data_IF_558821324522
#
_entry.id   IF_558821324522
#
_cell.length_a   1.000
_cell.length_b   1.000
_cell.length_c   1.000
_cell.angle_alpha   90.00
_cell.angle_beta   90.00
_cell.angle_gamma   90.00
#
_symmetry.space_group_name_H-M   'P 1'
#
loop_
_entity.id
_entity.type
_entity.pdbx_description
1 polymer ?
#
# COMPACT_ATOMS: atom_id res chain seq x y z
N UNK A 1 -44.54 -62.38 -9.19
CA UNK A 1 -45.45 -61.76 -9.91
C UNK A 1 -45.40 -62.25 -11.33
N UNK A 2 -45.99 -62.75 -12.50
CA UNK A 2 -45.50 -62.24 -14.12
C UNK A 2 -45.98 -60.88 -14.50
N UNK A 3 -45.42 -60.36 -14.80
CA UNK A 3 -45.00 -58.89 -15.76
C UNK A 3 -45.69 -59.22 -16.64
N UNK A 4 -47.07 -58.49 -17.11
CA UNK A 4 -47.78 -58.43 -18.21
C UNK A 4 -47.55 -57.22 -19.14
N UNK A 5 -47.08 -57.82 -20.59
CA UNK A 5 -46.86 -56.58 -21.55
C UNK A 5 -47.59 -56.07 -22.23
N UNK A 6 -48.21 -55.20 -22.61
CA UNK A 6 -49.53 -54.64 -22.95
C UNK A 6 -48.37 -53.88 -24.52
N UNK A 7 -49.30 -54.00 -25.78
CA UNK A 7 -49.09 -52.97 -26.80
C UNK A 7 -49.86 -51.78 -26.67
N UNK A 8 -48.94 -50.39 -27.30
CA UNK A 8 -49.43 -49.35 -27.15
C UNK A 8 -50.91 -49.17 -27.81
N UNK A 9 -51.54 -50.06 -28.47
CA UNK A 9 -52.97 -49.69 -29.11
C UNK A 9 -53.63 -51.01 -28.46
N UNK A 10 -53.30 -51.67 -27.52
CA UNK A 10 -53.83 -52.94 -27.02
C UNK A 10 -55.61 -52.66 -26.24
N UNK A 11 -56.39 -52.97 -27.44
CA UNK A 11 -57.94 -52.61 -26.71
C UNK A 11 -58.06 -52.95 -25.37
N UNK A 12 -57.29 -53.95 -24.69
CA UNK A 12 -57.81 -54.59 -23.26
C UNK A 12 -57.01 -53.25 -21.74
N UNK A 13 -56.72 -52.46 -22.61
CA UNK A 13 -56.28 -50.96 -21.55
C UNK A 13 -56.79 -49.59 -22.16
N UNK A 14 -57.29 -49.68 -23.40
CA UNK A 14 -58.32 -48.58 -23.83
C UNK A 14 -59.76 -47.93 -22.98
N UNK A 15 -58.81 -46.84 -22.90
CA UNK A 15 -59.84 -45.87 -21.54
C UNK A 15 -58.84 -45.94 -20.23
N UNK A 16 -58.22 -47.13 -19.78
CA UNK A 16 -57.89 -47.12 -18.62
C UNK A 16 -56.79 -46.10 -18.41
N UNK A 17 -56.47 -45.40 -17.17
CA UNK A 17 -55.28 -44.56 -16.95
C UNK A 17 -54.08 -45.77 -16.62
N UNK A 18 -53.39 -46.08 -17.59
CA UNK A 18 -52.24 -46.75 -17.71
C UNK A 18 -50.99 -45.93 -18.19
N UNK A 19 -50.02 -46.09 -17.54
CA UNK A 19 -49.03 -45.63 -18.24
C UNK A 19 -47.81 -46.70 -18.61
N UNK A 20 -47.83 -46.67 -19.97
CA UNK A 20 -46.91 -47.82 -20.59
C UNK A 20 -45.56 -47.39 -20.23
N UNK A 21 -44.74 -49.47 -20.01
CA UNK A 21 -43.46 -48.84 -19.99
C UNK A 21 -42.38 -48.26 -20.52
N UNK A 22 -42.55 -48.00 -21.64
CA UNK A 22 -41.74 -47.06 -22.67
C UNK A 22 -42.15 -45.36 -22.27
N UNK A 23 -43.45 -45.26 -21.71
CA UNK A 23 -43.97 -43.62 -21.08
C UNK A 23 -42.76 -43.45 -19.78
N UNK A 24 -43.56 -44.68 -18.90
CA UNK A 24 -42.39 -44.97 -17.43
C UNK A 24 -41.21 -44.64 -18.00
N UNK A 25 -40.37 -45.20 -18.81
CA UNK A 25 -38.62 -44.76 -18.91
C UNK A 25 -38.31 -43.46 -19.64
N UNK A 26 -39.25 -42.98 -20.39
CA UNK A 26 -38.99 -41.66 -20.87
C UNK A 26 -38.82 -40.78 -19.97
N UNK A 27 -39.95 -40.83 -19.29
CA UNK A 27 -40.00 -40.13 -18.08
C UNK A 27 -39.24 -40.09 -16.84
N UNK A 28 -38.72 -41.12 -16.46
CA UNK A 28 -37.26 -41.32 -15.91
C UNK A 28 -36.14 -40.92 -16.47
N UNK A 29 -35.91 -41.18 -17.62
CA UNK A 29 -34.92 -40.20 -18.31
C UNK A 29 -34.58 -38.19 -18.35
N UNK A 30 -35.89 -37.85 -18.72
CA UNK A 30 -36.61 -36.84 -18.73
C UNK A 30 -36.09 -36.29 -16.87
N UNK A 31 -36.68 -37.19 -16.22
CA UNK A 31 -36.66 -36.47 -14.79
C UNK A 31 -34.72 -36.71 -14.56
N UNK A 32 -34.16 -37.49 -14.94
CA UNK A 32 -32.82 -37.85 -14.56
C UNK A 32 -32.19 -36.30 -15.50
N UNK A 33 -32.33 -36.66 -16.47
CA UNK A 33 -31.52 -35.37 -17.43
C UNK A 33 -31.98 -33.54 -17.00
N UNK A 34 -33.42 -33.66 -16.28
CA UNK A 34 -33.59 -32.27 -15.78
C UNK A 34 -32.42 -32.00 -14.09
N UNK A 35 -32.66 -33.20 -13.67
CA UNK A 35 -31.99 -32.86 -12.62
C UNK A 35 -30.54 -32.86 -12.66
N UNK A 36 -29.69 -33.43 -13.58
CA UNK A 36 -28.19 -33.03 -14.05
C UNK A 36 -28.20 -31.90 -14.33
N UNK A 37 -28.85 -30.73 -15.53
CA UNK A 37 -28.82 -29.43 -15.53
C UNK A 37 -29.46 -28.63 -14.43
N UNK A 38 -29.86 -28.74 -13.85
CA UNK A 38 -30.25 -28.36 -12.14
C UNK A 38 -29.04 -28.46 -11.24
N UNK A 39 -28.50 -29.62 -11.63
CA UNK A 39 -26.97 -29.45 -10.63
C UNK A 39 -26.07 -28.66 -10.98
N UNK A 40 -26.15 -28.70 -12.57
CA UNK A 40 -24.91 -28.11 -13.42
C UNK A 40 -25.04 -26.55 -13.14
N UNK A 41 -26.58 -26.05 -13.20
CA UNK A 41 -26.14 -24.39 -13.01
C UNK A 41 -26.57 -24.38 -11.80
N UNK A 42 -26.73 -25.10 -10.50
CA UNK A 42 -26.59 -24.62 -9.32
C UNK A 42 -25.03 -24.70 -8.86
N UNK A 43 -23.99 -25.53 -9.39
CA UNK A 43 -22.77 -25.59 -9.19
C UNK A 43 -22.22 -24.25 -9.87
N UNK A 44 -22.54 -23.61 -10.94
CA UNK A 44 -22.26 -22.55 -12.00
C UNK A 44 -22.50 -21.04 -11.07
N UNK A 45 -23.71 -21.14 -10.87
CA UNK A 45 -24.19 -20.13 -9.79
C UNK A 45 -23.34 -20.27 -8.87
N UNK A 46 -22.62 -21.11 -7.85
CA UNK A 46 -21.92 -21.21 -6.57
C UNK A 46 -20.83 -20.71 -7.24
N UNK A 47 -20.19 -21.41 -8.55
CA UNK A 47 -18.75 -20.39 -8.87
C UNK A 47 -18.74 -19.17 -9.19
N UNK A 48 -20.06 -18.59 -9.73
CA UNK A 48 -20.25 -17.12 -10.20
C UNK A 48 -20.30 -16.36 -8.99
N UNK A 49 -20.91 -17.19 -7.99
CA UNK A 49 -20.98 -16.62 -6.52
C UNK A 49 -19.69 -15.85 -6.00
N UNK A 50 -18.59 -16.96 -5.73
CA UNK A 50 -17.69 -16.87 -5.57
C UNK A 50 -16.30 -16.51 -6.26
N UNK A 51 -16.91 -15.92 -7.85
CA UNK A 51 -15.86 -15.18 -8.35
C UNK A 51 -16.46 -13.72 -8.02
N UNK A 52 -17.51 -13.47 -7.81
CA UNK A 52 -18.14 -12.04 -7.43
C UNK A 52 -17.48 -11.67 -6.60
N UNK A 53 -17.14 -12.62 -5.45
CA UNK A 53 -16.95 -12.07 -4.14
C UNK A 53 -15.68 -11.96 -4.17
N UNK A 54 -14.67 -12.57 -4.85
CA UNK A 54 -13.57 -12.14 -5.76
C UNK A 54 -12.85 -10.75 -5.51
N UNK A 55 -13.71 -10.63 -6.71
CA UNK A 55 -13.78 -9.48 -7.67
C UNK A 55 -14.20 -8.20 -7.25
N UNK A 56 -15.07 -8.43 -5.71
CA UNK A 56 -15.75 -7.15 -5.31
C UNK A 56 -14.84 -7.37 -3.91
N UNK A 57 -13.72 -8.24 -3.63
CA UNK A 57 -12.63 -7.94 -2.74
C UNK A 57 -11.17 -7.35 -3.39
N UNK A 58 -10.90 -7.79 -4.69
CA UNK A 58 -10.23 -7.31 -4.98
C UNK A 58 -10.38 -5.05 -5.64
N UNK A 59 -11.82 -5.18 -5.86
CA UNK A 59 -11.95 -3.85 -6.17
C UNK A 59 -12.09 -3.09 -5.04
N UNK A 60 -12.30 -3.42 -3.32
CA UNK A 60 -11.99 -2.80 -2.51
C UNK A 60 -10.54 -2.49 -2.22
N UNK A 61 -9.49 -3.53 -2.77
CA UNK A 61 -8.38 -3.47 -2.13
C UNK A 61 -7.96 -1.94 -3.30
N UNK A 62 -8.07 -1.94 -4.39
CA UNK A 62 -7.98 -0.76 -5.44
C UNK A 62 -8.55 0.29 -5.00
N UNK A 63 -9.88 0.58 -4.69
CA UNK A 63 -10.44 2.04 -4.03
C UNK A 63 -9.35 2.17 -2.60
N UNK A 64 -9.25 1.34 -2.07
CA UNK A 64 -8.09 1.43 -0.70
C UNK A 64 -7.01 2.00 -1.51
N UNK A 65 -6.20 1.78 -2.46
CA UNK A 65 -5.16 1.99 -2.90
C UNK A 65 -5.39 3.37 -3.56
N UNK A 66 -6.19 3.10 -4.51
CA UNK A 66 -6.62 4.75 -5.11
C UNK A 66 -6.54 5.88 -4.16
N UNK A 67 -7.38 5.64 -3.20
CA UNK A 67 -7.55 6.87 -2.06
C UNK A 67 -6.22 6.81 -1.04
N UNK A 68 -5.71 5.71 -0.75
CA UNK A 68 -4.03 6.23 -0.44
C UNK A 68 -3.18 7.24 -1.11
N UNK A 69 -3.25 7.23 -2.61
CA UNK A 69 -2.21 7.56 -3.33
C UNK A 69 -3.30 8.35 -4.55
N UNK A 70 -4.43 9.09 -4.03
CA UNK A 70 -5.06 9.97 -4.46
C UNK A 70 -3.69 11.67 -4.74
N UNK A 71 -4.08 12.65 -5.30
CA UNK A 71 -3.52 14.50 -5.12
C UNK A 71 -3.26 14.55 -4.09
N UNK A 72 -2.37 15.72 -4.06
CA UNK A 72 -1.82 16.75 -2.49
C UNK A 72 -3.25 17.26 -2.02
N UNK A 73 -3.72 18.14 -3.51
CA UNK A 73 -4.94 18.30 -3.11
C UNK A 73 -6.23 17.43 -2.83
N UNK A 74 -6.76 16.97 -2.74
CA UNK A 74 -7.40 15.85 -2.69
C UNK A 74 -7.29 15.02 -0.96
N UNK A 75 -5.89 14.91 -0.56
CA UNK A 75 -5.28 14.52 0.78
C UNK A 75 -5.64 16.14 1.61
N UNK A 76 -5.27 17.00 1.12
CA UNK A 76 -5.63 18.02 1.81
C UNK A 76 -6.90 18.40 2.32
N UNK A 77 -7.46 18.70 1.03
CA UNK A 77 -9.10 18.65 1.56
C UNK A 77 -10.02 17.34 2.37
N UNK A 78 -9.47 16.02 2.34
CA UNK A 78 -9.93 14.96 3.42
C UNK A 78 -9.33 15.41 5.06
N UNK A 79 -8.02 15.74 4.65
CA UNK A 79 -7.66 15.66 5.89
C UNK A 79 -8.42 17.29 6.82
N UNK A 80 -8.66 18.13 6.06
CA UNK A 80 -9.60 19.55 7.02
C UNK A 80 -10.46 18.64 7.19
N UNK A 81 -11.38 18.00 5.92
CA UNK A 81 -12.85 17.33 6.15
C UNK A 81 -12.74 16.08 7.56
N UNK A 82 -11.46 15.77 7.94
CA UNK A 82 -11.49 14.92 9.09
C UNK A 82 -10.92 15.55 10.21
N UNK A 83 -11.05 16.98 10.27
CA UNK A 83 -10.78 18.28 11.34
C UNK A 83 -8.87 18.11 11.51
N UNK A 84 -8.59 17.54 10.89
CA UNK A 84 -6.96 17.43 10.94
C UNK A 84 -6.51 18.66 9.95
N UNK A 85 -5.26 19.57 10.32
CA UNK A 85 -4.70 20.56 9.74
C UNK A 85 -4.12 20.15 8.27
N UNK A 86 -3.87 20.63 7.25
CA UNK A 86 -3.91 20.11 6.16
C UNK A 86 -2.19 19.66 5.94
N UNK A 87 -1.63 18.92 4.91
CA UNK A 87 -0.27 19.07 4.69
C UNK A 87 0.57 20.32 4.47
N UNK A 88 -0.01 20.99 3.46
CA UNK A 88 0.22 23.01 3.62
C UNK A 88 0.22 23.54 4.76
N UNK A 89 -0.57 23.62 5.91
CA UNK A 89 -0.89 23.86 6.57
C UNK A 89 0.10 23.65 7.97
N UNK A 90 0.68 22.16 7.88
CA UNK A 90 1.64 21.48 8.26
C UNK A 90 3.56 21.93 8.66
N UNK A 91 3.53 21.74 6.70
CA UNK A 91 4.69 22.76 6.14
C UNK A 91 4.78 23.99 6.11
N UNK A 92 3.80 24.70 6.36
CA UNK A 92 3.74 26.73 6.74
C UNK A 92 4.36 26.39 7.95
N UNK A 93 4.33 25.84 8.56
CA UNK A 93 4.98 26.27 10.27
C UNK A 93 4.20 27.01 11.33
N UNK A 94 4.84 26.52 12.35
CA UNK A 94 4.16 27.55 13.29
C UNK A 94 2.79 26.97 14.14
N UNK A 95 2.40 26.77 15.73
CA UNK A 95 3.21 26.47 17.10
C UNK A 95 4.14 25.42 16.83
N UNK A 96 3.99 24.24 16.07
CA UNK A 96 4.76 23.17 16.23
C UNK A 96 6.22 22.78 16.38
N UNK A 97 6.74 23.69 15.60
CA UNK A 97 7.98 23.63 14.94
C UNK A 97 9.07 24.23 15.98
N UNK A 98 7.96 25.27 17.15
CA UNK A 98 8.47 25.75 18.06
C UNK A 98 8.84 24.42 19.33
N UNK A 99 7.71 23.53 19.35
CA UNK A 99 8.60 22.43 20.64
C UNK A 99 9.23 21.36 19.78
N UNK A 100 9.36 21.62 18.63
CA UNK A 100 10.12 20.57 17.61
C UNK A 100 11.58 20.74 18.09
N UNK A 101 11.72 22.22 17.64
CA UNK A 101 12.89 22.71 17.88
C UNK A 101 13.81 22.44 19.19
N UNK A 102 15.18 21.52 18.67
CA UNK A 102 15.81 21.44 19.80
C UNK A 102 16.38 22.53 20.33
N UNK A 103 16.38 23.28 21.67
CA UNK A 103 16.68 24.25 22.21
C UNK A 103 18.36 24.86 22.01
N UNK A 104 19.00 23.64 22.01
CA UNK A 104 20.82 23.68 21.92
C UNK A 104 21.12 23.93 20.88
N UNK A 105 20.43 23.58 19.10
CA UNK A 105 20.22 24.35 18.01
C UNK A 105 19.88 25.67 17.74
N UNK A 106 21.26 26.78 17.48
CA UNK A 106 20.87 28.07 17.54
C UNK A 106 21.58 28.53 16.10
N UNK A 107 22.84 27.79 15.73
CA UNK A 107 23.57 28.36 14.64
C UNK A 107 23.83 26.65 13.96
N UNK A 108 24.55 26.93 12.86
CA UNK A 108 24.74 25.80 12.07
C UNK A 108 26.01 24.98 12.44
N UNK A 109 26.63 25.48 13.45
CA UNK A 109 27.94 24.92 13.96
C UNK A 109 27.02 23.72 14.81
N UNK A 110 26.26 24.10 16.04
CA UNK A 110 25.40 23.39 16.71
C UNK A 110 24.31 22.54 16.25
N UNK A 111 23.83 22.58 14.73
CA UNK A 111 23.14 21.37 13.81
C UNK A 111 23.70 20.93 13.69
N UNK A 112 25.64 20.92 12.82
CA UNK A 112 25.92 19.66 12.60
C UNK A 112 26.46 18.84 13.20
N UNK A 113 26.95 19.17 15.01
CA UNK A 113 26.85 18.28 16.21
C UNK A 113 25.37 17.89 16.28
N UNK A 114 24.28 18.21 16.53
CA UNK A 114 23.12 17.43 17.05
C UNK A 114 22.89 16.45 15.78
N UNK A 115 22.92 16.94 14.44
CA UNK A 115 22.56 15.77 12.87
C UNK A 115 23.83 14.40 13.34
N UNK A 116 25.24 14.83 14.00
CA UNK A 116 26.23 14.26 14.34
C UNK A 116 25.71 12.91 15.27
N UNK A 117 25.34 13.51 16.11
CA UNK A 117 24.37 13.19 17.26
C UNK A 117 23.53 12.38 17.03
N UNK A 118 22.35 12.65 16.28
CA UNK A 118 21.46 11.86 16.44
C UNK A 118 21.75 10.88 15.35
N UNK A 119 22.46 11.07 13.75
CA UNK A 119 23.07 10.02 13.23
C UNK A 119 23.64 8.66 14.27
N UNK A 120 24.88 8.96 14.87
CA UNK A 120 25.41 7.83 15.86
C UNK A 120 24.47 7.48 16.89
N UNK A 121 23.58 7.70 17.29
CA UNK A 121 22.41 7.14 18.35
C UNK A 121 21.83 6.41 17.05
N UNK A 122 21.18 6.49 16.46
CA UNK A 122 20.65 5.43 15.66
C UNK A 122 21.59 4.51 14.61
N UNK A 123 22.75 4.41 14.37
CA UNK A 123 23.82 3.60 13.68
C UNK A 123 24.02 2.46 14.64
N UNK A 124 24.35 3.27 15.98
CA UNK A 124 24.44 2.22 17.25
C UNK A 124 23.33 1.68 17.65
N UNK A 125 22.11 1.91 17.43
CA UNK A 125 20.85 1.30 17.41
C UNK A 125 20.34 0.04 16.42
N UNK A 126 20.76 0.63 15.65
CA UNK A 126 20.52 -0.39 14.29
C UNK A 126 21.43 -1.80 14.28
N UNK A 127 23.02 -1.28 15.23
CA UNK A 127 23.62 -2.76 14.81
C UNK A 127 23.48 -3.21 16.09
N UNK A 128 22.88 -2.78 17.06
CA UNK A 128 22.54 -3.69 18.42
C UNK A 128 21.29 -4.39 18.21
N UNK A 129 20.36 -4.14 17.03
CA UNK A 129 19.20 -4.91 16.42
C UNK A 129 19.89 -6.34 15.64
N UNK A 130 20.62 -5.53 14.72
CA UNK A 130 21.37 -6.44 13.85
C UNK A 130 21.91 -7.94 14.90
N UNK A 131 23.00 -7.21 15.80
CA UNK A 131 23.43 -8.17 16.54
C UNK A 131 22.46 -8.77 16.97
N UNK A 132 21.05 -8.46 17.59
CA UNK A 132 20.53 -8.91 18.26
C UNK A 132 19.19 -10.39 17.37
N UNK A 133 19.62 -10.08 16.27
CA UNK A 133 18.74 -10.98 15.53
C UNK A 133 17.09 -10.45 14.84
N UNK A 134 16.91 -8.74 15.45
CA UNK A 134 15.88 -8.20 15.19
C UNK A 134 15.69 -7.76 13.64
N UNK A 135 16.21 -8.48 12.74
CA UNK A 135 15.47 -7.51 11.71
C UNK A 135 14.33 -7.75 10.94
N UNK A 136 13.56 -8.56 11.46
CA UNK A 136 12.11 -8.93 10.89
C UNK A 136 11.17 -8.39 11.28
N UNK A 137 11.83 -6.90 12.41
CA UNK A 137 10.28 -6.23 13.29
C UNK A 137 10.37 -4.97 13.21
N UNK A 138 9.24 -4.86 13.24
CA UNK A 138 8.69 -3.92 12.90
C UNK A 138 9.75 -2.29 13.49
N UNK A 139 10.10 -2.68 14.86
CA UNK A 139 11.32 -1.75 15.06
C UNK A 139 12.52 -1.64 14.15
N UNK A 140 12.92 -2.22 14.25
CA UNK A 140 14.26 -2.61 12.91
C UNK A 140 13.75 -2.13 11.83
N UNK A 141 12.82 -2.11 11.28
CA UNK A 141 12.57 -1.34 9.67
C UNK A 141 12.41 0.40 10.12
N UNK A 142 11.81 0.87 11.40
CA UNK A 142 11.72 2.20 12.24
C UNK A 142 13.09 3.05 12.44
N UNK A 143 14.11 1.83 13.00
CA UNK A 143 15.38 2.75 13.50
C UNK A 143 16.38 3.15 12.47
N UNK A 144 16.03 1.42 11.03
CA UNK A 144 16.73 1.47 9.85
C UNK A 144 16.53 2.98 9.02
N UNK A 145 14.60 2.97 9.24
CA UNK A 145 15.09 4.21 8.66
C UNK A 145 15.36 5.70 8.79
N UNK A 146 14.95 5.91 10.28
CA UNK A 146 15.49 6.57 10.77
C UNK A 146 17.29 7.06 10.69
N UNK A 147 18.24 5.98 10.68
CA UNK A 147 19.38 6.13 9.99
C UNK A 147 19.62 6.48 9.11
N UNK A 148 18.83 5.93 8.17
CA UNK A 148 19.28 7.01 6.76
C UNK A 148 18.61 7.82 6.41
N UNK A 149 17.18 8.43 7.17
CA UNK A 149 16.92 9.60 6.47
C UNK A 149 18.31 11.01 7.05
N UNK A 150 18.50 10.78 8.94
CA UNK A 150 19.59 11.17 9.37
C UNK A 150 21.11 11.25 8.74
N UNK A 151 21.68 10.14 7.82
CA UNK A 151 22.41 9.87 7.25
C UNK A 151 22.30 10.91 6.23
N UNK A 152 21.79 10.70 5.34
CA UNK A 152 21.44 11.99 3.96
C UNK A 152 21.05 12.93 4.66
N UNK A 153 20.71 13.64 5.74
CA UNK A 153 20.25 14.94 5.74
C UNK A 153 22.42 15.59 6.48
N UNK A 154 22.83 14.64 7.14
CA UNK A 154 24.58 15.28 7.97
C UNK A 154 25.01 14.85 6.48
N UNK A 155 25.10 13.95 5.77
CA UNK A 155 25.84 14.35 4.21
C UNK A 155 25.82 15.26 3.56
N UNK A 156 24.50 15.56 3.49
CA UNK A 156 24.37 16.57 2.81
C UNK A 156 24.47 18.34 3.22
N UNK A 157 24.08 18.10 4.14
CA UNK A 157 24.60 19.67 5.32
C UNK A 157 25.99 19.56 4.99
N UNK A 158 26.98 18.24 5.65
CA UNK A 158 28.54 18.96 5.58
C UNK A 158 28.87 18.91 4.16
N UNK A 159 28.55 18.61 3.17
CA UNK A 159 29.04 19.28 1.90
C UNK A 159 28.49 20.23 1.44
N UNK A 160 27.39 20.68 1.52
CA UNK A 160 27.38 22.45 1.85
C UNK A 160 27.32 23.56 2.44
N UNK A 161 27.83 23.01 4.00
CA UNK A 161 28.48 23.65 4.58
C UNK A 161 30.00 24.35 4.44
N UNK A 162 30.37 22.62 3.76
CA UNK A 162 32.47 22.97 3.32
C UNK A 162 32.05 23.83 2.63
N UNK A 163 31.29 24.29 0.90
CA UNK A 163 30.96 24.35 0.51
C UNK A 163 31.12 26.26 0.73
N UNK A 164 30.09 26.45 1.44
CA UNK A 164 29.79 27.67 2.00
C UNK A 164 31.09 28.58 2.63
N UNK A 165 31.81 27.54 3.15
CA UNK A 165 33.26 28.47 3.84
C UNK A 165 34.02 28.19 2.88
N UNK A 166 34.13 27.46 1.61
CA UNK A 166 35.03 27.87 1.17
C UNK A 166 34.81 29.01 0.12
N UNK A 167 33.67 29.75 -0.24
CA UNK A 167 33.42 30.54 -0.47
C UNK A 167 33.60 31.71 0.20
N UNK A 168 33.44 31.39 1.46
CA UNK A 168 33.47 32.79 2.23
C UNK A 168 34.86 32.89 2.64
N UNK A 169 35.95 31.62 2.38
CA UNK A 169 37.68 32.07 2.68
C UNK A 169 38.14 32.98 1.46
N UNK A 170 37.38 32.84 0.34
CA UNK A 170 37.93 33.25 -0.84
C UNK A 170 37.55 34.92 -1.23
N UNK A 171 37.89 35.91 -0.45
CA UNK A 171 38.10 37.00 -0.78
C UNK A 171 39.34 37.64 -1.74
N UNK A 172 39.13 38.30 -2.35
CA UNK A 172 39.90 38.54 -3.32
C UNK A 172 41.30 39.16 -3.01
N UNK A 173 42.48 38.46 -3.64
CA UNK A 173 43.75 38.79 -3.37
C UNK A 173 43.98 40.48 -3.88
N UNK A 174 44.04 41.55 -2.99
CA UNK A 174 44.53 42.37 -3.38
C UNK A 174 45.44 42.99 -4.29
N UNK A 175 45.15 43.24 -4.54
CA UNK A 175 45.42 44.19 -6.58
C UNK A 175 47.27 44.71 -6.28
N UNK A 176 48.34 43.96 -6.79
CA UNK A 176 49.40 44.12 -6.45
C UNK A 176 49.65 45.65 -6.29
N UNK A 177 50.31 46.38 -5.28
CA UNK A 177 50.64 47.99 -5.05
C UNK A 177 51.20 48.76 -6.22
N UNK A 178 51.02 49.64 -6.93
CA UNK A 178 51.98 50.06 -8.56
C UNK A 178 53.10 50.97 -7.34
N UNK A 179 54.35 50.41 -7.73
CA UNK A 179 55.45 51.23 -7.51
C UNK A 179 55.11 52.99 -7.77
N UNK A 180 55.51 53.45 -6.83
CA UNK A 180 55.92 54.61 -7.27
C UNK A 180 57.36 54.87 -7.92
N UNK A 181 57.43 55.22 -9.15
CA UNK A 181 58.01 55.83 -9.91
C UNK A 181 58.73 56.89 -9.47
N UNK A 182 60.55 57.01 -8.84
CA UNK A 182 60.73 57.62 -8.61
C UNK A 182 61.88 58.29 -10.26
N UNK A 183 61.33 59.62 -10.48
CA UNK A 183 62.28 60.71 -11.32
C UNK A 183 61.09 61.82 -11.54
#
# INVERSE_FOLDING_TARGET
MPTKRYAKDDPTIAGSEVVLASDFDSLQNDLSNTRAEALALRTASEQQAHRVAELEAELAGVRSLSTALDSDATLDERMVAAGMYSVAQVLAGKPLDAFIRHAGVSDLRTYEQWLDMKRAGFVKLQARLELAGREPDELYEWVMSHAAAFSEVAINFRAAYQAVQLEAGAEPQAAPKARPELH
#
